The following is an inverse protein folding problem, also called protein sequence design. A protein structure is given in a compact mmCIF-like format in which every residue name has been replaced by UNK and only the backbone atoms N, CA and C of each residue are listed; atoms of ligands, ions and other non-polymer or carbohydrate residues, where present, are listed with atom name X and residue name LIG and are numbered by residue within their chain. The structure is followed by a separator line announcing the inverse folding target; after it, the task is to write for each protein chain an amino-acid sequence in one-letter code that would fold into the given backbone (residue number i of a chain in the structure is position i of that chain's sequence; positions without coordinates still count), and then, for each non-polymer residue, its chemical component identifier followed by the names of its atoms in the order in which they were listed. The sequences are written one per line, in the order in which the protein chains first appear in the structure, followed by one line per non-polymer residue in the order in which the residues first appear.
data_IF_586665462969
#
_entry.id   IF_586665462969
#
_cell.length_a   1.000
_cell.length_b   1.000
_cell.length_c   1.000
_cell.angle_alpha   90.00
_cell.angle_beta   90.00
_cell.angle_gamma   90.00
#
_symmetry.space_group_name_H-M   'P 1'
#
loop_
_entity.id
_entity.type
_entity.pdbx_description
1 polymer ?
#
# COMPACT_ATOMS: atom_id res chain seq x y z
N UNK A 1 26.60 45.86 -3.33
CA UNK A 1 26.33 47.39 -3.97
C UNK A 1 24.92 47.90 -3.72
N UNK A 2 25.16 48.91 -3.20
CA UNK A 2 23.12 49.26 -2.18
C UNK A 2 22.56 49.28 -3.79
N UNK A 3 21.01 48.96 -3.30
CA UNK A 3 19.95 48.91 -4.55
C UNK A 3 20.14 51.03 -5.12
N UNK A 4 20.21 50.67 -6.38
CA UNK A 4 20.49 52.18 -6.89
C UNK A 4 18.74 52.79 -6.59
N UNK A 5 17.96 52.61 -6.50
CA UNK A 5 16.90 53.20 -5.60
C UNK A 5 16.52 53.74 -4.75
N UNK A 6 17.38 53.66 -3.73
CA UNK A 6 17.61 54.51 -2.50
C UNK A 6 18.72 55.77 -2.63
N UNK A 7 18.00 56.67 -2.24
CA UNK A 7 18.96 57.83 -1.83
C UNK A 7 19.95 57.48 -1.10
N UNK A 8 21.50 58.12 -1.53
CA UNK A 8 22.27 57.74 -0.41
C UNK A 8 22.55 58.77 0.84
N UNK A 9 22.18 59.62 0.97
CA UNK A 9 22.01 60.37 2.13
C UNK A 9 20.95 59.56 3.24
N UNK A 10 20.22 58.58 3.10
CA UNK A 10 19.19 57.77 3.85
C UNK A 10 20.02 56.67 4.33
N UNK A 11 21.17 55.76 3.04
CA UNK A 11 21.27 54.51 3.15
C UNK A 11 21.57 53.86 4.78
N UNK A 12 22.33 54.31 5.95
CA UNK A 12 22.30 53.95 7.12
C UNK A 12 21.18 54.08 7.73
N UNK A 13 20.45 55.13 7.57
CA UNK A 13 18.69 55.38 8.22
C UNK A 13 17.90 54.25 7.76
N UNK A 14 17.68 53.53 6.39
CA UNK A 14 17.12 53.03 5.90
C UNK A 14 17.20 51.68 6.41
N UNK A 15 18.73 51.08 5.67
CA UNK A 15 19.02 49.91 6.96
C UNK A 15 19.12 50.20 8.30
N UNK A 16 19.49 50.82 9.24
CA UNK A 16 18.96 51.39 10.95
C UNK A 16 17.28 50.77 11.13
N UNK A 17 16.62 51.01 9.94
CA UNK A 17 15.48 51.05 10.73
C UNK A 17 14.56 49.42 9.87
N UNK A 18 15.26 48.74 8.34
CA UNK A 18 15.28 47.59 8.67
C UNK A 18 15.40 46.84 9.41
N UNK A 19 16.86 47.09 10.04
CA UNK A 19 17.03 45.91 11.52
C UNK A 19 16.39 46.02 12.64
N UNK A 20 15.80 46.98 12.85
CA UNK A 20 14.80 47.49 13.53
C UNK A 20 13.47 46.52 13.44
N UNK A 21 13.25 46.66 12.17
CA UNK A 21 11.79 46.02 11.79
C UNK A 21 12.07 44.63 11.84
N UNK A 22 13.56 43.81 10.70
CA UNK A 22 13.25 42.57 11.19
C UNK A 22 13.85 41.95 12.91
N UNK A 23 14.38 43.06 13.51
CA UNK A 23 14.69 42.47 14.92
C UNK A 23 13.51 42.57 15.66
N UNK A 24 12.20 43.54 15.63
CA UNK A 24 10.87 43.48 16.19
C UNK A 24 10.20 42.02 15.73
N UNK A 25 10.42 41.60 14.32
CA UNK A 25 9.73 40.29 13.59
C UNK A 25 10.18 39.14 14.66
N UNK A 26 11.74 39.09 14.23
CA UNK A 26 12.07 37.54 14.74
C UNK A 26 12.16 37.57 16.36
N UNK A 27 12.39 38.45 17.27
CA UNK A 27 11.58 38.47 18.37
C UNK A 27 10.26 38.44 18.84
N UNK A 28 9.64 38.31 18.43
CA UNK A 28 8.12 37.84 18.03
C UNK A 28 7.61 36.68 17.52
N UNK A 29 8.83 36.29 16.55
CA UNK A 29 8.66 34.92 16.43
C UNK A 29 9.24 33.44 16.91
N UNK A 30 10.29 34.19 17.90
CA UNK A 30 11.72 33.29 18.58
C UNK A 30 10.41 32.92 20.13
N UNK A 31 9.54 33.96 20.45
CA UNK A 31 8.13 33.69 21.44
C UNK A 31 7.03 32.84 21.11
N UNK A 32 7.09 32.68 19.57
CA UNK A 32 5.99 31.80 19.23
C UNK A 32 6.36 30.55 18.57
N UNK A 33 7.51 30.09 19.05
CA UNK A 33 8.41 29.42 18.60
C UNK A 33 7.91 27.40 18.85
N UNK A 34 7.76 26.68 17.96
CA UNK A 34 6.89 25.51 18.55
C UNK A 34 8.46 24.56 18.80
N UNK A 35 7.58 23.72 19.90
CA UNK A 35 8.45 22.55 20.23
C UNK A 35 8.68 21.53 19.10
N UNK A 36 9.43 20.80 19.34
CA UNK A 36 10.03 19.83 18.19
C UNK A 36 8.87 18.48 18.53
N UNK A 37 8.63 18.44 19.39
CA UNK A 37 7.28 17.59 19.52
C UNK A 37 5.87 17.59 19.09
N UNK A 38 5.49 19.12 18.64
CA UNK A 38 4.70 19.77 18.28
C UNK A 38 5.31 19.44 16.63
N UNK A 39 6.45 20.19 16.29
CA UNK A 39 6.40 19.78 14.97
C UNK A 39 6.64 18.61 14.07
N UNK A 40 7.11 17.10 15.47
CA UNK A 40 6.77 15.73 15.15
C UNK A 40 5.31 15.49 14.59
N UNK A 41 4.13 15.50 15.81
CA UNK A 41 2.54 15.19 15.79
C UNK A 41 2.04 16.37 14.00
N UNK A 42 2.53 17.20 14.37
CA UNK A 42 2.26 17.53 12.55
C UNK A 42 2.90 17.01 11.53
N UNK A 43 3.86 16.12 11.94
CA UNK A 43 4.20 15.55 10.33
C UNK A 43 5.25 16.42 9.52
N UNK A 44 5.63 17.64 10.45
CA UNK A 44 6.65 18.47 9.47
C UNK A 44 7.98 17.90 9.72
N UNK A 45 8.28 17.60 10.90
CA UNK A 45 9.38 16.65 11.66
C UNK A 45 9.46 15.10 11.32
N UNK A 46 10.29 14.27 11.31
CA UNK A 46 10.21 12.62 11.34
C UNK A 46 10.63 12.78 12.67
N UNK A 47 10.23 11.45 13.09
CA UNK A 47 10.06 11.14 14.59
C UNK A 47 11.73 9.86 14.71
N UNK A 48 12.61 11.29 14.81
CA UNK A 48 14.29 9.95 14.74
C UNK A 48 15.21 10.92 15.39
N UNK A 49 15.57 10.01 16.10
CA UNK A 49 16.77 10.05 16.27
C UNK A 49 18.26 10.32 15.83
N UNK A 50 18.28 9.94 14.59
CA UNK A 50 19.34 10.18 13.41
C UNK A 50 19.44 11.52 12.53
N UNK A 51 21.06 11.42 12.37
CA UNK A 51 21.36 12.34 12.23
C UNK A 51 20.38 13.18 11.35
N UNK A 52 20.64 14.59 10.98
CA UNK A 52 19.70 15.59 10.08
C UNK A 52 20.04 14.99 8.26
N UNK A 53 21.43 14.32 7.66
CA UNK A 53 21.82 13.89 6.54
C UNK A 53 21.10 12.37 6.21
N UNK A 54 20.88 11.86 7.19
CA UNK A 54 20.29 10.36 7.21
C UNK A 54 19.09 10.19 7.01
N UNK A 55 18.11 11.61 7.33
CA UNK A 55 16.60 10.55 7.77
C UNK A 55 16.13 11.09 6.49
N UNK A 56 16.18 11.73 5.46
CA UNK A 56 15.41 10.92 4.19
C UNK A 56 15.72 10.28 3.43
N UNK A 57 17.42 9.55 3.95
CA UNK A 57 17.53 7.94 3.28
C UNK A 57 16.67 6.79 4.17
N UNK A 58 16.53 7.16 5.46
CA UNK A 58 15.98 5.96 6.22
C UNK A 58 14.55 6.17 5.88
N UNK A 59 14.15 7.56 6.03
CA UNK A 59 12.92 7.59 5.25
C UNK A 59 12.24 6.97 4.16
N UNK A 60 13.24 7.06 3.07
CA UNK A 60 12.93 6.40 1.92
C UNK A 60 13.15 4.45 2.18
N UNK A 61 13.89 3.87 3.05
CA UNK A 61 14.26 2.93 3.40
C UNK A 61 12.75 2.36 4.24
N UNK A 62 12.57 3.01 4.82
CA UNK A 62 11.30 2.58 6.13
C UNK A 62 9.92 2.47 4.66
N UNK A 63 10.05 3.24 4.00
CA UNK A 63 8.96 3.34 2.89
C UNK A 63 9.00 2.04 1.99
N UNK A 64 10.32 1.68 1.79
CA UNK A 64 10.30 0.47 0.48
C UNK A 64 9.98 -0.64 1.53
N UNK A 65 10.46 -0.89 2.88
CA UNK A 65 10.29 -2.15 3.30
C UNK A 65 8.43 -1.83 3.75
N UNK A 66 7.49 -0.70 4.21
CA UNK A 66 6.26 -0.93 4.43
C UNK A 66 5.82 -1.63 2.81
N UNK A 67 6.12 -0.89 2.10
CA UNK A 67 5.87 -1.21 0.37
C UNK A 67 5.40 -2.64 0.16
N UNK A 68 6.74 -3.81 0.09
CA UNK A 68 7.25 -4.80 0.45
C UNK A 68 6.10 -5.33 1.40
N UNK A 69 6.46 -5.54 2.22
CA UNK A 69 5.46 -6.36 3.68
C UNK A 69 4.09 -5.87 3.41
N UNK A 70 3.36 -4.73 2.59
CA UNK A 70 1.96 -4.62 2.55
C UNK A 70 1.62 -5.69 1.21
N UNK A 71 3.00 -5.79 -0.30
CA UNK A 71 3.02 -6.36 -1.24
C UNK A 71 2.67 -7.93 -0.90
N UNK A 72 3.31 -8.30 0.15
CA UNK A 72 2.77 -10.06 0.11
C UNK A 72 1.38 -9.99 1.14
N UNK A 73 1.43 -9.02 1.95
CA UNK A 73 0.37 -9.38 2.80
C UNK A 73 -1.26 -9.28 1.75
N UNK A 74 -0.99 -8.43 0.82
CA UNK A 74 -2.20 -7.68 -0.07
C UNK A 74 -2.51 -9.38 -1.11
N UNK A 75 -0.74 -9.96 -2.09
CA UNK A 75 -0.82 -10.96 -2.59
C UNK A 75 -1.62 -12.10 -1.99
N UNK A 76 -1.67 -12.28 -0.23
CA UNK A 76 -2.27 -13.22 0.41
C UNK A 76 -3.73 -12.92 0.44
N UNK A 77 -4.44 -12.01 0.36
CA UNK A 77 -5.46 -11.35 0.70
C UNK A 77 -6.90 -12.55 0.28
N UNK A 78 -7.70 -13.23 1.42
CA UNK A 78 -8.36 -13.99 1.56
C UNK A 78 -9.25 -13.32 0.30
N UNK A 79 -10.06 -14.63 -0.44
CA UNK A 79 -10.98 -13.77 -1.30
C UNK A 79 -12.38 -13.92 -0.62
N UNK A 80 -13.51 -13.62 -1.00
CA UNK A 80 -14.39 -13.08 -0.38
C UNK A 80 -15.40 -14.95 0.23
N UNK A 81 -15.31 -15.93 -0.51
CA UNK A 81 -15.88 -16.97 -0.03
C UNK A 81 -15.97 -17.64 1.31
N UNK A 82 -13.94 -17.26 1.51
CA UNK A 82 -13.25 -17.73 2.54
C UNK A 82 -13.83 -16.29 3.75
N UNK A 83 -14.12 -15.55 3.72
CA UNK A 83 -14.61 -14.67 4.56
C UNK A 83 -16.06 -15.51 5.19
N UNK A 84 -16.93 -15.68 4.00
CA UNK A 84 -17.99 -16.23 4.19
C UNK A 84 -17.95 -17.51 5.15
N UNK A 85 -17.33 -18.09 4.88
CA UNK A 85 -16.96 -19.53 5.52
C UNK A 85 -16.49 -19.26 7.77
N UNK A 86 -15.65 -18.00 7.21
CA UNK A 86 -15.08 -17.41 8.51
C UNK A 86 -15.97 -16.73 9.32
N UNK A 87 -17.45 -17.08 8.85
CA UNK A 87 -18.23 -16.07 9.86
C UNK A 87 -18.40 -14.60 9.64
N UNK A 88 -17.42 -14.04 8.95
CA UNK A 88 -17.18 -12.83 8.98
C UNK A 88 -18.66 -11.36 8.21
N UNK A 89 -18.29 -12.18 6.95
CA UNK A 89 -19.13 -11.75 6.08
C UNK A 89 -20.89 -12.73 6.38
N UNK A 90 -21.95 -12.15 6.42
CA UNK A 90 -22.85 -12.84 6.14
C UNK A 90 -23.44 -12.75 4.76
N UNK A 91 -24.18 -14.16 4.20
CA UNK A 91 -24.84 -14.63 3.65
C UNK A 91 -26.21 -14.64 3.69
N UNK A 92 -26.74 -13.73 2.53
CA UNK A 92 -28.69 -13.71 2.76
C UNK A 92 -28.81 -15.57 3.08
N UNK A 93 -30.02 -15.50 4.12
CA UNK A 93 -30.54 -16.15 4.50
C UNK A 93 -31.01 -17.25 3.38
N UNK A 94 -31.42 -17.19 2.18
CA UNK A 94 -31.84 -18.12 0.67
C UNK A 94 -30.73 -18.63 0.26
N UNK A 95 -29.28 -18.43 0.65
CA UNK A 95 -28.21 -18.97 0.15
C UNK A 95 -27.67 -19.76 0.76
N UNK A 96 -27.29 -19.21 2.30
CA UNK A 96 -26.84 -20.32 3.07
C UNK A 96 -27.53 -21.86 3.04
N UNK A 97 -28.46 -21.49 3.18
CA UNK A 97 -29.67 -23.13 3.44
C UNK A 97 -28.67 -23.96 2.50
N UNK A 98 -28.57 -23.17 0.78
CA UNK A 98 -28.58 -24.13 -0.18
C UNK A 98 -26.58 -24.39 -0.14
N UNK A 99 -25.90 -24.12 0.77
CA UNK A 99 -24.49 -24.21 0.75
C UNK A 99 -24.13 -25.20 1.78
N UNK A 100 -25.36 -24.94 3.03
CA UNK A 100 -25.36 -26.20 3.64
C UNK A 100 -26.12 -27.59 3.45
N UNK A 101 -27.26 -27.28 2.65
CA UNK A 101 -27.52 -28.87 2.17
C UNK A 101 -26.90 -29.51 0.42
N UNK A 102 -25.80 -28.44 0.13
CA UNK A 102 -24.70 -28.96 -0.88
C UNK A 102 -23.81 -29.62 0.09
N UNK A 103 -23.42 -29.31 1.47
CA UNK A 103 -22.18 -29.98 1.95
C UNK A 103 -22.89 -31.43 2.51
N UNK A 104 -24.47 -31.06 2.77
CA UNK A 104 -24.94 -32.50 3.42
C UNK A 104 -25.10 -33.57 2.01
N UNK A 105 -25.38 -33.09 0.89
CA UNK A 105 -25.40 -34.07 -0.08
C UNK A 105 -23.90 -34.75 -0.53
N UNK A 106 -23.03 -34.23 -0.46
CA UNK A 106 -21.73 -34.25 -0.72
C UNK A 106 -21.01 -35.85 -0.03
N UNK A 107 -21.73 -35.65 1.27
CA UNK A 107 -21.65 -36.86 2.06
C UNK A 107 -22.57 -38.09 1.55
N UNK A 108 -23.64 -37.66 0.81
CA UNK A 108 -24.90 -39.00 0.02
C UNK A 108 -24.07 -39.86 -1.04
N UNK A 109 -23.07 -39.06 -1.64
CA UNK A 109 -22.50 -39.86 -3.00
C UNK A 109 -22.03 -40.84 -2.95
N UNK A 110 -21.53 -41.39 -1.83
CA UNK A 110 -20.42 -42.25 -1.59
C UNK A 110 -21.25 -43.54 -1.19
N UNK A 111 -22.00 -43.98 -2.72
CA UNK A 111 -22.51 -45.36 -2.68
C UNK A 111 -23.04 -45.41 -4.42
N UNK A 112 -22.07 -45.17 -4.77
CA UNK A 112 -22.27 -46.07 -6.78
C UNK A 112 -21.68 -47.07 -6.38
N UNK A 113 -21.97 -48.26 -6.78
CA UNK A 113 -21.44 -49.37 -7.47
C UNK A 113 -20.97 -49.00 -8.66
N UNK A 114 -19.55 -49.14 -9.04
CA UNK A 114 -19.02 -49.29 -9.92
C UNK A 114 -19.20 -50.48 -10.77
N UNK A 115 -20.47 -50.52 -11.63
CA UNK A 115 -20.84 -51.32 -12.61
C UNK A 115 -19.50 -51.07 -14.12
N UNK A 116 -18.70 -52.50 -13.59
CA UNK A 116 -17.52 -52.36 -15.00
C UNK A 116 -18.46 -52.58 -16.32
N UNK A 117 -18.35 -51.69 -17.37
CA UNK A 117 -18.81 -51.90 -18.79
C UNK A 117 -17.22 -52.09 -19.42
N UNK A 118 -17.03 -53.23 -20.05
CA UNK A 118 -16.27 -53.89 -21.13
C UNK A 118 -15.95 -53.13 -22.37
N UNK A 119 -15.30 -52.35 -22.02
CA UNK A 119 -15.02 -51.76 -23.51
C UNK A 119 -14.22 -53.09 -24.32
N UNK A 120 -14.89 -52.88 -25.37
CA UNK A 120 -14.10 -54.32 -26.07
C UNK A 120 -13.23 -53.97 -26.71
N UNK A 121 -11.80 -54.02 -26.95
CA UNK A 121 -10.50 -53.81 -27.85
C UNK A 121 -10.63 -53.64 -29.80
N UNK A 122 -11.30 -53.27 -30.20
CA UNK A 122 -11.29 -52.83 -31.84
C UNK A 122 -9.99 -51.73 -32.39
N UNK A 123 -8.96 -52.58 -32.14
CA UNK A 123 -7.74 -52.04 -33.11
C UNK A 123 -8.12 -52.58 -34.59
N UNK A 124 -7.70 -51.55 -35.17
CA UNK A 124 -7.44 -51.25 -36.63
C UNK A 124 -7.06 -49.81 -36.75
N UNK A 125 -5.66 -49.93 -36.96
CA UNK A 125 -5.10 -50.22 -38.40
C UNK A 125 -5.78 -48.88 -39.38
N UNK A 126 -4.95 -47.69 -39.73
CA UNK A 126 -4.37 -47.02 -40.94
C UNK A 126 -3.65 -46.35 -40.19
N UNK A 127 -1.98 -46.11 -40.39
CA UNK A 127 -1.48 -45.70 -41.59
C UNK A 127 -0.69 -44.30 -42.26
N UNK A 128 0.40 -44.01 -42.08
CA UNK A 128 1.34 -43.01 -42.19
C UNK A 128 0.78 -41.49 -43.14
N UNK A 129 1.12 -40.60 -43.13
CA UNK A 129 1.56 -39.44 -44.06
C UNK A 129 2.05 -38.90 -43.09
N UNK A 130 3.82 -38.34 -43.18
CA UNK A 130 4.56 -36.85 -42.80
C UNK A 130 4.40 -36.27 -44.46
N UNK A 131 3.94 -34.81 -43.76
CA UNK A 131 4.27 -33.73 -44.79
C UNK A 131 5.66 -32.78 -44.41
N UNK A 132 6.29 -33.16 -44.98
CA UNK A 132 7.55 -31.86 -44.82
C UNK A 132 6.87 -30.36 -44.98
N UNK A 133 7.94 -29.19 -44.33
CA UNK A 133 6.89 -27.79 -45.19
C UNK A 133 8.39 -27.17 -45.00
N UNK A 134 8.74 -26.34 -46.39
CA UNK A 134 10.00 -26.06 -46.73
C UNK A 134 10.27 -24.46 -45.76
#
# INVERSE_FOLDING_TARGET
FPALKSPVAFHKQIHSLQRARTGTFLKHKLSSRPDRSELVRMHILEETQAEPSLQATQLRLKRARLANDLNEKIAQRPGPMELVEKKILPVDSGVQEVVNSKRSLALLTQRRPKRKLKWGSLSDRLSSTSITAT
#
